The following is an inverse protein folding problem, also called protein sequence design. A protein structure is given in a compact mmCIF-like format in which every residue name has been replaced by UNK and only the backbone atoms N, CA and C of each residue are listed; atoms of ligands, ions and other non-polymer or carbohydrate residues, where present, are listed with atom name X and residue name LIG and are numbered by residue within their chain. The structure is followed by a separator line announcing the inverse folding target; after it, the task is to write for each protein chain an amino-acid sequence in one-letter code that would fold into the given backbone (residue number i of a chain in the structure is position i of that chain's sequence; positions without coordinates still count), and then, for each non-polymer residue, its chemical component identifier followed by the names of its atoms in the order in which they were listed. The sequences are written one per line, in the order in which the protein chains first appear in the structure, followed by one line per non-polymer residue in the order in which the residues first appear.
data_IF_692359531181
#
_entry.id   IF_692359531181
#
_cell.length_a   1.000
_cell.length_b   1.000
_cell.length_c   1.000
_cell.angle_alpha   90.00
_cell.angle_beta   90.00
_cell.angle_gamma   90.00
#
_symmetry.space_group_name_H-M   'P 1'
#
loop_
_entity.id
_entity.type
_entity.pdbx_description
1 polymer ?
#
# COMPACT_ATOMS: atom_id res chain seq x y z
N UNK A 1 -13.42 20.81 17.17
CA UNK A 1 -14.11 19.87 16.40
C UNK A 1 -14.24 18.64 17.48
N UNK A 2 -15.41 17.86 18.06
CA UNK A 2 -15.28 16.61 18.58
C UNK A 2 -15.35 15.79 17.67
N UNK A 3 -14.32 14.67 17.59
CA UNK A 3 -13.80 13.04 17.01
C UNK A 3 -14.95 12.68 17.12
N UNK A 4 -15.56 12.00 16.12
CA UNK A 4 -16.71 10.43 15.93
C UNK A 4 -16.10 9.58 15.25
N UNK A 5 -16.32 8.49 15.77
CA UNK A 5 -16.33 7.03 14.54
C UNK A 5 -17.62 6.29 15.02
N UNK A 6 -18.00 5.77 14.37
CA UNK A 6 -18.27 4.26 13.94
C UNK A 6 -17.79 3.28 13.33
N UNK A 7 -18.17 2.13 14.47
CA UNK A 7 -18.26 0.83 13.97
C UNK A 7 -19.17 -0.05 14.27
N UNK A 8 -19.67 -0.91 12.97
CA UNK A 8 -20.24 -2.18 12.93
C UNK A 8 -19.24 -3.50 13.03
N UNK A 9 -19.97 -4.88 13.55
CA UNK A 9 -19.43 -6.03 13.78
C UNK A 9 -20.62 -6.64 12.98
N UNK A 10 -20.26 -7.45 12.01
CA UNK A 10 -20.90 -8.23 11.00
C UNK A 10 -22.61 -7.54 10.53
N UNK A 11 -22.91 -6.16 10.54
CA UNK A 11 -23.64 -5.29 10.33
C UNK A 11 -24.44 -4.93 11.68
N UNK A 12 -23.49 -5.38 12.13
CA UNK A 12 -24.23 -4.84 14.18
C UNK A 12 -23.85 -3.61 14.57
N UNK A 13 -24.45 -1.94 14.54
CA UNK A 13 -23.30 -1.21 15.47
C UNK A 13 -23.09 -1.70 17.05
N UNK A 14 -22.10 -1.46 16.89
CA UNK A 14 -21.06 -1.54 17.84
C UNK A 14 -20.60 -0.70 18.93
N UNK A 15 -20.70 0.89 18.25
CA UNK A 15 -19.94 1.98 18.75
C UNK A 15 -20.66 2.30 19.82
N UNK A 16 -21.76 2.21 20.43
CA UNK A 16 -22.01 2.37 21.96
C UNK A 16 -21.61 1.87 22.58
N UNK A 17 -20.79 0.42 22.89
CA UNK A 17 -20.12 -0.81 23.78
C UNK A 17 -18.97 -0.35 23.63
N UNK A 18 -18.25 0.24 22.46
CA UNK A 18 -16.75 0.43 22.19
C UNK A 18 -16.18 1.89 22.90
N UNK A 19 -17.16 2.70 22.41
CA UNK A 19 -17.32 4.37 23.41
C UNK A 19 -16.78 4.69 24.49
N UNK A 20 -17.29 3.31 25.26
CA UNK A 20 -17.07 4.44 26.78
C UNK A 20 -15.49 4.10 27.14
N UNK A 21 -14.77 2.60 26.55
CA UNK A 21 -14.08 1.73 26.27
C UNK A 21 -12.68 2.08 25.39
N UNK A 22 -13.29 2.96 24.65
CA UNK A 22 -12.28 3.00 23.46
C UNK A 22 -10.84 3.80 24.16
N UNK A 23 -9.71 3.10 24.08
CA UNK A 23 -7.75 3.94 24.34
C UNK A 23 -7.33 4.42 23.44
N UNK A 24 -7.51 3.56 22.31
CA UNK A 24 -7.19 3.92 20.95
C UNK A 24 -8.15 3.50 19.67
N UNK A 25 -8.25 3.32 18.71
CA UNK A 25 -8.47 3.51 17.37
C UNK A 25 -7.61 3.90 16.36
N UNK A 26 -6.79 2.98 15.64
CA UNK A 26 -5.74 2.83 14.47
C UNK A 26 -6.39 2.30 13.31
N UNK A 27 -6.14 3.81 12.32
CA UNK A 27 -6.50 2.61 10.59
C UNK A 27 -5.43 3.03 10.21
N UNK A 28 -4.91 2.36 9.52
CA UNK A 28 -3.37 2.41 8.54
C UNK A 28 -3.72 1.89 6.93
N UNK A 29 -3.77 3.12 6.18
CA UNK A 29 -3.92 2.57 4.55
C UNK A 29 -2.26 2.93 3.95
N UNK A 30 -1.89 1.70 3.52
CA UNK A 30 -0.79 1.85 2.66
C UNK A 30 -0.90 1.58 1.44
N UNK A 31 0.24 1.73 0.21
CA UNK A 31 0.52 1.41 -0.75
C UNK A 31 0.92 -0.10 -0.64
N UNK A 32 0.10 -0.63 -2.07
CA UNK A 32 1.01 -2.38 -1.66
C UNK A 32 -0.02 -3.27 -0.75
N UNK A 33 0.98 -4.18 -1.31
CA UNK A 33 0.61 -5.50 -0.46
C UNK A 33 0.08 -5.43 0.68
N UNK A 34 0.85 -4.45 1.31
CA UNK A 34 0.65 -4.39 3.19
C UNK A 34 -0.69 -4.17 2.93
N UNK A 35 -1.52 -4.98 3.87
CA UNK A 35 -3.05 -4.79 4.29
C UNK A 35 -3.19 -3.87 5.00
N UNK A 36 -3.74 -2.91 4.66
CA UNK A 36 -4.93 -1.70 5.58
C UNK A 36 -5.69 -2.52 6.74
N UNK A 37 -4.91 -2.08 7.94
CA UNK A 37 -5.13 -2.51 9.02
C UNK A 37 -5.93 -1.73 10.41
N UNK A 38 -7.12 -1.96 10.75
CA UNK A 38 -7.84 -1.40 11.99
C UNK A 38 -6.79 -1.86 13.20
N UNK A 39 -6.36 -1.20 14.13
CA UNK A 39 -6.36 -1.86 15.46
C UNK A 39 -7.15 -1.10 16.40
N UNK A 40 -7.85 -1.44 17.39
CA UNK A 40 -8.83 -1.06 18.40
C UNK A 40 -8.18 -1.73 19.89
N UNK A 41 -7.82 -0.86 20.58
CA UNK A 41 -7.22 -0.83 21.94
C UNK A 41 -8.59 -0.38 22.87
N UNK A 42 -9.11 -1.11 23.87
CA UNK A 42 -9.78 -1.53 24.22
C UNK A 42 -9.45 -1.66 26.18
N UNK A 43 -9.93 -0.69 26.54
CA UNK A 43 -9.85 -0.96 28.60
C UNK A 43 -11.05 -2.20 28.73
N UNK A 44 -10.27 -3.03 29.45
CA UNK A 44 -10.99 -3.85 30.14
C UNK A 44 -10.75 -4.36 31.37
N UNK A 45 -10.46 -3.68 32.30
CA UNK A 45 -10.33 -3.90 33.83
C UNK A 45 -11.43 -4.37 34.46
N UNK A 46 -12.58 -4.46 33.96
CA UNK A 46 -13.44 -5.05 34.24
C UNK A 46 -13.91 -6.44 34.44
N UNK A 47 -13.21 -6.99 33.09
CA UNK A 47 -12.77 -8.15 32.49
C UNK A 47 -14.35 -8.67 31.97
N UNK A 48 -15.57 -7.81 31.40
CA UNK A 48 -16.81 -8.05 30.76
C UNK A 48 -16.44 -8.04 29.55
N UNK A 49 -15.48 -7.55 28.71
CA UNK A 49 -15.97 -7.78 27.31
C UNK A 49 -15.60 -9.61 26.40
N UNK A 50 -16.66 -9.74 25.80
CA UNK A 50 -16.67 -10.94 24.94
C UNK A 50 -15.11 -10.86 24.12
N UNK A 51 -14.71 -12.04 23.84
CA UNK A 51 -13.74 -11.88 23.15
C UNK A 51 -14.53 -12.08 21.28
N UNK A 52 -14.41 -11.06 20.22
CA UNK A 52 -14.76 -11.46 19.06
C UNK A 52 -14.03 -12.42 18.49
N UNK A 53 -15.25 -13.10 17.91
CA UNK A 53 -14.73 -14.12 17.10
C UNK A 53 -13.82 -13.92 16.14
N UNK A 54 -12.98 -14.35 15.35
CA UNK A 54 -12.20 -14.52 14.41
C UNK A 54 -12.87 -14.50 13.42
N UNK A 55 -12.34 -13.49 12.23
CA UNK A 55 -13.18 -13.51 10.78
C UNK A 55 -14.58 -12.96 11.29
N UNK A 56 -15.08 -12.29 12.32
CA UNK A 56 -15.59 -10.80 12.41
C UNK A 56 -15.52 -10.31 11.42
N UNK A 57 -16.58 -9.36 10.38
CA UNK A 57 -16.34 -7.96 9.60
C UNK A 57 -16.73 -6.99 10.45
N UNK A 58 -15.65 -6.30 10.17
CA UNK A 58 -15.73 -4.96 10.85
C UNK A 58 -16.04 -3.56 9.84
N UNK A 59 -17.01 -3.13 9.91
CA UNK A 59 -16.70 -1.41 8.80
C UNK A 59 -16.62 -0.55 9.36
N UNK A 60 -15.51 0.27 9.32
CA UNK A 60 -15.29 1.32 10.95
C UNK A 60 -15.40 2.83 9.54
N UNK A 61 -16.11 4.02 10.10
CA UNK A 61 -16.51 5.30 9.96
C UNK A 61 -15.67 6.01 10.61
N UNK A 62 -14.87 7.11 10.69
CA UNK A 62 -14.44 8.08 11.27
C UNK A 62 -14.94 9.50 10.59
N UNK A 63 -14.49 9.89 11.48
CA UNK A 63 -15.29 11.99 11.09
C UNK A 63 -15.21 12.70 12.18
N UNK A 64 -16.04 13.85 12.57
CA UNK A 64 -16.42 14.55 13.55
C UNK A 64 -17.96 14.93 13.54
N UNK A 65 -18.24 15.42 14.70
CA UNK A 65 -19.39 15.88 15.32
C UNK A 65 -19.56 16.77 14.21
N UNK A 66 -21.41 16.70 13.64
CA UNK A 66 -22.21 17.66 12.52
C UNK A 66 -21.47 17.44 11.58
N UNK A 67 -20.74 16.55 11.11
CA UNK A 67 -19.94 16.00 9.67
C UNK A 67 -20.62 14.88 8.85
N UNK A 68 -20.70 14.62 7.83
CA UNK A 68 -20.79 12.90 6.99
C UNK A 68 -19.38 12.31 7.68
N UNK A 69 -19.60 11.13 8.32
CA UNK A 69 -18.53 10.41 8.36
C UNK A 69 -18.14 9.41 6.86
N UNK A 70 -17.07 9.47 6.91
CA UNK A 70 -16.22 8.32 5.52
C UNK A 70 -16.12 7.20 6.26
N UNK A 71 -16.29 6.54 5.46
CA UNK A 71 -16.13 4.90 5.16
C UNK A 71 -14.65 5.16 5.45
N UNK A 72 -13.79 4.18 6.14
CA UNK A 72 -12.31 4.10 6.15
C UNK A 72 -11.94 2.68 5.49
N UNK A 73 -13.01 1.47 5.42
CA UNK A 73 -13.43 0.56 5.02
C UNK A 73 -13.74 -0.74 5.80
N UNK A 74 -13.55 -1.90 5.53
CA UNK A 74 -14.20 -3.01 5.74
C UNK A 74 -13.24 -4.07 5.91
N UNK A 75 -12.86 -4.52 7.61
CA UNK A 75 -11.54 -5.65 8.20
C UNK A 75 -11.97 -6.43 8.95
N UNK A 76 -11.31 -7.62 8.60
CA UNK A 76 -11.68 -8.98 9.08
C UNK A 76 -11.06 -9.17 10.54
N UNK A 77 -11.61 -9.75 11.92
CA UNK A 77 -10.38 -9.54 13.15
C UNK A 77 -9.60 -11.04 12.63
N UNK A 78 -8.55 -10.60 12.20
CA UNK A 78 -7.26 -11.37 12.51
C UNK A 78 -6.59 -12.33 14.07
N UNK A 79 -6.38 -11.32 14.72
CA UNK A 79 -5.69 -10.85 16.11
C UNK A 79 -6.59 -10.99 17.04
N UNK A 80 -6.19 -11.20 18.30
CA UNK A 80 -7.06 -10.50 19.72
C UNK A 80 -5.76 -10.86 20.30
N UNK A 81 -5.58 -9.79 21.26
CA UNK A 81 -4.01 -9.46 22.56
C UNK A 81 -5.43 -9.09 23.77
N UNK A 82 -5.02 -10.24 24.56
CA UNK A 82 -5.31 -9.77 26.00
C UNK A 82 -3.84 -9.51 27.07
N UNK A 83 -3.80 -8.62 27.39
CA UNK A 83 -2.96 -8.37 28.26
C UNK A 83 -3.15 -7.47 29.54
N UNK A 84 -2.33 -7.61 30.97
CA UNK A 84 -2.45 -7.36 32.28
C UNK A 84 -1.25 -7.53 32.68
N UNK A 85 -1.15 -6.46 34.08
CA UNK A 85 -1.64 -4.88 34.23
C UNK A 85 -1.34 -3.97 33.07
N UNK A 86 -2.45 -2.77 33.21
CA UNK A 86 -3.57 -3.09 32.74
C UNK A 86 -4.37 -4.03 32.21
N UNK A 87 -5.45 -4.58 32.75
CA UNK A 87 -6.62 -5.27 31.53
C UNK A 87 -6.65 -4.59 30.22
N UNK A 88 -6.32 -5.01 28.81
CA UNK A 88 -6.69 -4.68 27.90
C UNK A 88 -7.06 -5.57 27.30
N UNK A 89 -7.77 -5.12 26.04
CA UNK A 89 -7.84 -6.23 24.99
C UNK A 89 -7.72 -5.24 23.46
N UNK A 90 -6.48 -5.89 23.02
CA UNK A 90 -6.32 -5.28 21.38
C UNK A 90 -6.98 -6.21 20.11
N UNK A 91 -7.78 -5.41 19.39
CA UNK A 91 -8.36 -6.17 18.03
C UNK A 91 -7.86 -5.51 16.93
N UNK A 92 -6.64 -6.46 16.24
CA UNK A 92 -6.44 -6.42 15.50
C UNK A 92 -6.99 -6.71 14.26
N UNK A 93 -7.49 -5.90 12.73
CA UNK A 93 -8.24 -6.56 11.67
C UNK A 93 -7.87 -6.00 10.62
N UNK A 94 -8.18 -6.95 9.74
CA UNK A 94 -7.09 -6.31 7.92
C UNK A 94 -7.86 -6.20 7.42
N UNK A 95 -8.06 -4.91 6.13
CA UNK A 95 -8.90 -4.92 5.60
C UNK A 95 -9.28 -6.19 4.79
N UNK A 96 -10.51 -6.13 4.88
CA UNK A 96 -11.50 -7.51 4.30
C UNK A 96 -11.50 -7.45 2.61
N UNK A 97 -11.00 -8.44 2.42
CA UNK A 97 -11.73 -9.02 1.35
C UNK A 97 -12.57 -10.16 1.74
N UNK A 98 -13.69 -10.17 1.65
CA UNK A 98 -14.59 -11.14 2.16
C UNK A 98 -14.76 -12.89 1.25
N UNK A 99 -13.83 -12.49 0.47
CA UNK A 99 -13.17 -13.72 -0.60
C UNK A 99 -11.96 -14.73 0.12
N UNK A 100 -11.21 -13.69 0.89
CA UNK A 100 -9.96 -13.86 0.79
C UNK A 100 -9.46 -15.46 1.84
N UNK A 101 -10.17 -15.50 3.21
CA UNK A 101 -10.06 -16.52 3.98
C UNK A 101 -9.92 -17.87 3.05
N UNK A 102 -10.40 -18.04 2.01
CA UNK A 102 -10.09 -19.72 1.82
C UNK A 102 -8.92 -18.98 0.51
N UNK A 103 -9.11 -18.07 0.03
CA UNK A 103 -7.73 -17.56 -0.78
C UNK A 103 -6.57 -17.29 -0.41
N UNK A 104 -6.13 -17.09 0.72
CA UNK A 104 -4.47 -16.71 0.71
C UNK A 104 -4.45 -17.96 0.92
N UNK A 105 -4.57 -19.36 1.52
CA UNK A 105 -3.68 -20.41 1.28
C UNK A 105 -3.47 -20.53 -0.17
N UNK A 106 -4.65 -20.73 -1.06
CA UNK A 106 -4.07 -20.61 -2.59
C UNK A 106 -3.51 -20.14 -3.20
N UNK A 107 -3.54 -18.73 -3.22
CA UNK A 107 -2.53 -17.76 -4.01
C UNK A 107 -1.08 -17.97 -3.24
N UNK A 108 -0.98 -18.10 -2.24
CA UNK A 108 0.37 -18.73 -1.73
C UNK A 108 0.76 -19.93 -2.05
N UNK A 109 -0.03 -21.13 -2.27
CA UNK A 109 0.47 -22.15 -2.74
C UNK A 109 1.57 -22.41 -3.95
N UNK A 110 2.75 -22.54 -3.62
CA UNK A 110 3.73 -22.86 -4.75
C UNK A 110 3.17 -23.74 -5.83
N UNK A 111 3.41 -23.11 -6.97
CA UNK A 111 3.37 -23.92 -8.46
C UNK A 111 4.20 -23.35 -9.27
N UNK A 112 4.35 -24.37 -10.36
CA UNK A 112 5.22 -24.32 -11.44
C UNK A 112 5.06 -24.39 -13.06
N UNK A 113 4.66 -23.28 -13.80
CA UNK A 113 4.48 -23.03 -14.70
C UNK A 113 5.39 -22.34 -15.38
N UNK A 114 5.26 -22.29 -17.04
CA UNK A 114 6.16 -21.31 -17.38
C UNK A 114 5.02 -20.32 -18.94
N UNK A 115 5.60 -18.81 -18.86
CA UNK A 115 4.40 -18.07 -19.43
C UNK A 115 5.13 -18.05 -20.63
N UNK A 116 4.67 -17.75 -22.10
CA UNK A 116 5.48 -17.53 -22.88
C UNK A 116 4.57 -16.83 -24.11
N UNK A 117 4.65 -15.92 -24.53
CA UNK A 117 4.87 -14.86 -25.37
C UNK A 117 3.09 -14.03 -25.31
N UNK A 118 2.92 -13.89 -23.35
CA UNK A 118 2.06 -13.46 -22.77
C UNK A 118 2.00 -12.02 -22.69
N UNK A 119 1.05 -11.44 -23.10
CA UNK A 119 0.97 -9.64 -22.27
C UNK A 119 1.03 -9.58 -20.78
N UNK A 120 2.05 -8.75 -20.14
CA UNK A 120 1.49 -8.57 -19.04
C UNK A 120 0.09 -8.28 -18.32
N UNK A 121 -0.38 -7.80 -18.81
CA UNK A 121 -1.88 -7.89 -18.72
C UNK A 121 -2.48 -9.03 -18.62
N UNK A 122 -2.29 -9.76 -19.52
CA UNK A 122 -2.76 -11.54 -20.03
C UNK A 122 -2.48 -12.19 -18.76
N UNK A 123 -1.08 -11.89 -18.52
CA UNK A 123 -0.33 -12.85 -16.91
C UNK A 123 -1.21 -12.23 -15.69
N UNK A 124 -1.41 -11.10 -15.27
CA UNK A 124 -2.06 -10.44 -14.41
C UNK A 124 -3.67 -10.82 -14.13
N UNK A 125 -4.21 -10.60 -15.50
CA UNK A 125 -5.61 -11.17 -15.28
C UNK A 125 -5.58 -12.87 -15.06
N UNK A 126 -5.26 -13.44 -15.93
CA UNK A 126 -5.62 -15.00 -15.64
C UNK A 126 -4.98 -15.42 -14.51
N UNK A 127 -3.93 -14.83 -13.60
CA UNK A 127 -3.82 -15.45 -12.34
C UNK A 127 -5.41 -14.75 -11.46
N UNK A 128 -5.39 -13.84 -11.58
CA UNK A 128 -6.39 -12.71 -10.81
C UNK A 128 -7.99 -13.71 -10.75
N UNK A 129 -8.11 -14.02 -12.26
CA UNK A 129 -9.43 -15.04 -12.67
C UNK A 129 -9.11 -16.18 -11.77
N UNK A 130 -7.66 -17.17 -12.06
CA UNK A 130 -7.72 -18.07 -11.11
C UNK A 130 -8.19 -17.98 -9.64
N UNK A 131 -8.08 -16.71 -8.81
CA UNK A 131 -8.67 -16.80 -7.58
C UNK A 131 -9.80 -15.99 -7.51
N UNK A 132 -10.10 -15.73 -8.15
CA UNK A 132 -11.80 -15.13 -8.36
C UNK A 132 -12.14 -13.69 -8.35
N UNK A 133 -10.56 -13.12 -8.82
CA UNK A 133 -10.51 -11.71 -8.76
C UNK A 133 -10.94 -11.07 -10.32
N UNK A 134 -11.46 -9.77 -10.03
CA UNK A 134 -11.34 -9.04 -11.26
C UNK A 134 -10.23 -8.15 -11.24
N UNK A 135 -9.66 -8.32 -12.42
CA UNK A 135 -8.44 -7.38 -12.74
C UNK A 135 -8.30 -5.87 -12.97
N UNK A 136 -7.87 -5.16 -12.13
CA UNK A 136 -8.06 -3.70 -12.45
C UNK A 136 -6.42 -3.00 -12.69
N UNK A 137 -5.88 -3.21 -14.12
CA UNK A 137 -4.68 -2.89 -14.62
C UNK A 137 -4.47 -1.54 -14.96
N UNK A 138 -3.35 -0.88 -14.92
CA UNK A 138 -3.16 0.46 -15.49
C UNK A 138 -2.72 0.26 -17.24
N UNK A 139 -2.90 1.46 -17.70
CA UNK A 139 -2.98 1.43 -18.95
C UNK A 139 -1.85 1.28 -19.94
N UNK A 140 -1.04 1.56 -18.74
CA UNK A 140 0.72 2.06 -18.76
C UNK A 140 1.40 0.09 -19.64
N UNK A 141 0.61 -0.88 -18.91
CA UNK A 141 1.29 -1.60 -18.81
C UNK A 141 0.68 -2.86 -20.13
N UNK A 142 -0.61 -1.92 -20.63
CA UNK A 142 -1.28 -3.05 -21.93
C UNK A 142 0.04 -3.44 -23.47
N UNK A 143 0.57 -2.32 -23.29
CA UNK A 143 1.85 -2.17 -24.81
C UNK A 143 3.35 -3.60 -23.98
N UNK A 144 2.93 -4.01 -22.75
CA UNK A 144 4.38 -4.72 -22.46
C UNK A 144 3.80 -6.73 -22.25
N UNK A 145 5.33 -6.45 -23.69
CA UNK A 145 5.03 -8.01 -23.85
C UNK A 145 6.08 -8.82 -23.22
N UNK A 146 5.95 -10.20 -22.58
CA UNK A 146 6.29 -10.89 -22.18
C UNK A 146 6.72 -12.54 -22.56
N UNK A 147 7.91 -12.51 -23.53
CA UNK A 147 8.69 -13.44 -24.54
C UNK A 147 8.60 -14.97 -23.45
N UNK A 148 9.27 -14.62 -22.80
CA UNK A 148 9.13 -15.89 -21.10
C UNK A 148 9.61 -15.63 -19.91
N UNK A 149 8.69 -16.05 -19.00
CA UNK A 149 9.08 -16.29 -17.62
C UNK A 149 8.62 -17.21 -17.22
N UNK A 150 9.40 -17.79 -16.11
CA UNK A 150 8.93 -19.24 -15.55
C UNK A 150 8.41 -18.51 -14.15
N UNK A 151 7.18 -19.34 -13.35
CA UNK A 151 6.90 -19.34 -12.03
C UNK A 151 7.14 -20.48 -11.37
N UNK A 152 8.28 -20.79 -10.78
CA UNK A 152 9.21 -21.99 -10.13
C UNK A 152 8.95 -22.45 -8.72
N UNK A 153 7.84 -23.44 -8.26
CA UNK A 153 7.61 -23.38 -6.92
C UNK A 153 7.38 -22.15 -6.43
N UNK A 154 6.79 -21.02 -6.80
CA UNK A 154 6.51 -19.94 -6.21
C UNK A 154 4.89 -20.00 -6.32
N UNK A 155 4.07 -19.19 -5.07
CA UNK A 155 3.10 -18.85 -5.22
C UNK A 155 2.69 -17.72 -5.61
N UNK A 156 1.70 -17.21 -6.22
CA UNK A 156 1.43 -16.59 -7.58
C UNK A 156 1.17 -15.12 -7.04
N UNK A 157 0.43 -15.38 -5.31
CA UNK A 157 1.04 -13.56 -4.58
C UNK A 157 2.81 -13.10 -4.77
N UNK A 158 3.58 -13.91 -4.75
CA UNK A 158 5.11 -13.86 -4.84
C UNK A 158 5.42 -13.54 -5.98
N UNK A 159 4.79 -14.40 -7.03
CA UNK A 159 5.72 -14.29 -8.25
C UNK A 159 4.79 -13.01 -9.10
N UNK A 160 3.73 -12.89 -8.73
CA UNK A 160 2.74 -11.05 -8.93
C UNK A 160 3.67 -10.40 -8.10
N UNK A 161 4.12 -10.66 -6.92
CA UNK A 161 5.17 -9.24 -6.50
C UNK A 161 5.56 -8.97 -6.59
N UNK A 162 6.74 -9.91 -7.18
CA UNK A 162 8.40 -9.57 -7.97
C UNK A 162 8.26 -8.98 -8.94
N UNK A 163 6.91 -9.42 -10.26
CA UNK A 163 6.35 -8.72 -11.49
C UNK A 163 6.26 -7.82 -11.44
N UNK A 164 5.49 -7.24 -9.78
CA UNK A 164 4.96 -5.50 -10.08
C UNK A 164 6.40 -4.86 -9.42
N UNK A 165 7.29 -5.36 -9.13
CA UNK A 165 8.70 -4.94 -8.33
C UNK A 165 9.24 -4.28 -10.05
N UNK A 166 9.83 -5.47 -11.05
CA UNK A 166 10.33 -5.01 -11.69
C UNK A 166 9.93 -4.24 -12.71
N UNK A 167 8.48 -3.66 -12.76
CA UNK A 167 7.76 -2.39 -12.98
C UNK A 167 7.40 -1.10 -12.82
N UNK A 168 7.93 -1.38 -11.61
CA UNK A 168 7.89 0.09 -10.39
C UNK A 168 6.20 0.04 -10.56
N UNK A 169 5.31 -1.15 -10.27
CA UNK A 169 3.98 -1.38 -9.73
C UNK A 169 4.00 -1.86 -8.43
N UNK A 170 2.74 -1.51 -8.47
CA UNK A 170 2.33 -2.11 -6.58
C UNK A 170 0.86 -3.23 -6.96
N UNK A 171 0.19 -3.75 -6.12
CA UNK A 171 -0.44 -4.76 -5.99
C UNK A 171 -1.41 -4.36 -4.98
N UNK A 172 -2.48 -4.41 -4.71
CA UNK A 172 -3.56 -3.99 -3.92
C UNK A 172 -4.66 -5.19 -4.21
N UNK A 173 -5.37 -5.93 -3.39
CA UNK A 173 -6.77 -6.46 -3.07
C UNK A 173 -7.60 -5.72 -2.56
N UNK A 174 -8.65 -5.30 -3.16
CA UNK A 174 -9.67 -4.67 -2.42
C UNK A 174 -10.86 -5.00 -3.40
N UNK A 175 -12.45 -5.08 -2.26
CA UNK A 175 -13.67 -5.29 -2.61
C UNK A 175 -13.50 -6.59 -3.95
N UNK A 176 -12.67 -7.84 -4.43
CA UNK A 176 -12.73 -8.54 -4.88
C UNK A 176 -12.13 -8.14 -6.17
N UNK A 177 -11.27 -7.27 -6.15
CA UNK A 177 -10.31 -7.05 -7.38
C UNK A 177 -9.08 -7.27 -6.84
N UNK A 178 -8.30 -7.33 -7.96
CA UNK A 178 -7.05 -7.18 -7.72
C UNK A 178 -6.46 -5.89 -8.88
N UNK A 179 -5.80 -5.17 -7.85
CA UNK A 179 -5.23 -3.79 -8.62
C UNK A 179 -3.80 -4.55 -8.88
N UNK A 180 -3.23 -3.78 -10.39
CA UNK A 180 -1.98 -4.19 -10.74
C UNK A 180 -1.99 -2.32 -11.63
N UNK A 181 -1.45 -1.53 -10.56
CA UNK A 181 -0.78 -0.22 -10.78
C UNK A 181 0.48 0.75 -11.05
N UNK A 182 0.68 0.81 -11.84
CA UNK A 182 2.00 2.08 -11.76
C UNK A 182 2.00 2.79 -10.16
N UNK A 183 3.10 2.83 -9.56
CA UNK A 183 4.04 3.20 -7.70
C UNK A 183 3.96 4.92 -8.92
N UNK A 184 3.38 5.99 -7.60
CA UNK A 184 3.36 7.58 -8.04
C UNK A 184 2.88 7.95 -9.12
N UNK A 185 2.02 7.59 -9.89
CA UNK A 185 0.90 8.22 -11.08
C UNK A 185 0.18 9.20 -10.62
N UNK A 186 -0.01 9.14 -9.01
CA UNK A 186 -0.99 9.99 -8.46
C UNK A 186 -2.56 9.99 -9.57
N UNK A 187 -3.20 8.72 -9.80
CA UNK A 187 -4.36 8.64 -10.36
C UNK A 187 -4.53 7.13 -9.95
N UNK A 188 -5.75 7.26 -10.28
CA UNK A 188 -6.67 5.51 -10.28
C UNK A 188 -6.33 4.71 -11.29
N UNK A 189 -6.26 3.25 -11.38
CA UNK A 189 -6.09 2.67 -12.38
C UNK A 189 -7.07 2.82 -13.86
N UNK A 190 -8.06 3.56 -13.53
CA UNK A 190 -8.96 3.96 -14.63
C UNK A 190 -8.42 5.22 -15.14
N UNK A 191 -7.22 5.92 -14.56
CA UNK A 191 -6.76 6.95 -15.19
C UNK A 191 -7.58 8.73 -14.58
N UNK A 192 -8.73 8.24 -13.00
CA UNK A 192 -9.08 9.39 -12.59
C UNK A 192 -8.13 9.82 -11.80
N UNK A 193 -7.60 11.34 -11.68
CA UNK A 193 -6.46 11.61 -10.96
C UNK A 193 -6.98 11.66 -9.27
N UNK A 194 -6.35 11.42 -8.62
CA UNK A 194 -6.30 10.90 -6.93
C UNK A 194 -6.40 12.50 -6.59
N UNK A 195 -7.12 12.60 -5.39
CA UNK A 195 -7.27 13.83 -5.05
C UNK A 195 -5.60 14.83 -4.50
N UNK A 196 -5.54 15.81 -5.02
CA UNK A 196 -4.33 16.70 -4.89
C UNK A 196 -4.94 17.63 -3.20
N UNK A 197 -4.40 17.26 -2.85
CA UNK A 197 -5.22 18.20 -1.21
C UNK A 197 -3.68 19.10 -0.97
N UNK A 198 -3.98 20.17 -1.32
CA UNK A 198 -3.30 21.66 -0.62
C UNK A 198 -2.85 21.84 0.96
N UNK A 199 -2.06 21.70 1.68
CA UNK A 199 -1.83 21.95 3.08
C UNK A 199 -1.18 23.17 3.57
N UNK A 200 -1.81 23.56 4.24
CA UNK A 200 -1.09 25.39 4.49
C UNK A 200 -0.66 25.13 6.34
N UNK A 201 0.61 26.28 6.20
CA UNK A 201 1.53 25.49 7.29
C UNK A 201 0.82 25.50 8.69
N UNK A 202 -0.23 26.20 8.69
CA UNK A 202 -1.62 26.55 9.96
C UNK A 202 -2.48 25.49 10.20
N UNK A 203 -2.32 24.25 9.04
CA UNK A 203 -3.03 23.02 9.35
C UNK A 203 -2.56 21.94 9.35
N UNK A 204 -0.95 22.07 9.81
CA UNK A 204 -0.09 20.70 10.27
C UNK A 204 0.64 21.40 11.25
N UNK A 205 0.35 20.31 12.43
CA UNK A 205 0.92 19.83 13.95
C UNK A 205 2.27 19.85 13.88
N UNK A 206 2.70 19.05 12.83
CA UNK A 206 4.37 18.93 13.00
C UNK A 206 4.69 18.14 11.54
N UNK A 207 5.65 18.51 11.00
CA UNK A 207 6.53 17.94 9.94
C UNK A 207 7.74 17.44 10.20
N UNK A 208 8.06 16.30 9.53
CA UNK A 208 9.97 15.79 9.54
C UNK A 208 10.04 15.97 8.44
N UNK A 209 10.85 16.52 7.46
CA UNK A 209 11.85 15.73 6.11
C UNK A 209 13.06 15.57 6.67
N UNK A 210 12.97 14.04 5.82
CA UNK A 210 14.50 13.46 5.99
C UNK A 210 14.96 13.07 4.39
N UNK A 211 16.18 13.72 3.99
CA UNK A 211 17.06 13.56 3.23
C UNK A 211 18.14 13.13 3.47
N UNK A 212 18.01 11.44 2.91
CA UNK A 212 19.09 10.25 2.77
C UNK A 212 20.14 10.54 1.26
N UNK A 213 20.94 11.10 1.60
CA UNK A 213 22.66 10.81 0.47
C UNK A 213 22.45 9.35 0.22
N UNK A 214 22.61 9.04 1.27
CA UNK A 214 23.20 7.10 1.24
C UNK A 214 21.95 6.40 0.80
N UNK A 215 22.87 5.99 -0.42
CA UNK A 215 21.55 4.76 -1.21
C UNK A 215 21.42 5.65 -2.85
N UNK A 216 21.63 6.63 -2.93
CA UNK A 216 21.51 7.57 -4.20
C UNK A 216 22.08 7.15 -5.22
N UNK A 217 21.66 6.04 -6.17
CA UNK A 217 22.70 5.57 -7.46
C UNK A 217 22.17 6.48 -8.62
N UNK A 218 23.31 6.91 -9.27
CA UNK A 218 22.72 7.74 -10.53
C UNK A 218 22.29 6.81 -11.94
N UNK A 219 22.92 5.49 -11.42
CA UNK A 219 22.25 4.27 -12.93
C UNK A 219 22.50 3.23 -12.23
N UNK A 220 21.76 2.44 -13.05
CA UNK A 220 21.09 1.15 -12.47
C UNK A 220 21.44 0.06 -14.05
N UNK A 221 22.04 -0.57 -13.41
CA UNK A 221 22.79 -1.66 -14.57
C UNK A 221 22.28 -3.00 -14.28
N UNK A 222 21.30 -3.23 -15.31
CA UNK A 222 20.66 -4.57 -15.47
C UNK A 222 21.50 -4.87 -16.87
N UNK A 223 21.65 -7.04 -16.54
CA UNK A 223 22.05 -7.59 -17.23
C UNK A 223 20.45 -8.29 -17.79
N UNK A 224 20.98 -8.87 -19.00
CA UNK A 224 20.05 -9.85 -19.83
C UNK A 224 20.56 -10.76 -20.72
N UNK A 225 20.02 -11.87 -20.98
CA UNK A 225 20.51 -13.26 -21.78
C UNK A 225 20.15 -12.90 -23.47
N UNK A 226 21.11 -12.80 -24.18
CA UNK A 226 21.00 -12.16 -26.01
C UNK A 226 20.72 -13.77 -26.49
N UNK A 227 19.72 -14.44 -26.61
CA UNK A 227 19.27 -15.74 -27.29
C UNK A 227 19.85 -16.04 -28.75
N UNK A 228 19.97 -15.05 -29.39
CA UNK A 228 20.03 -14.64 -30.21
C UNK A 228 21.80 -14.83 -30.71
N UNK A 229 22.60 -13.98 -29.72
CA UNK A 229 23.91 -14.66 -29.48
C UNK A 229 24.67 -15.24 -28.92
N UNK A 230 23.76 -16.01 -28.14
CA UNK A 230 24.27 -16.42 -26.55
C UNK A 230 25.45 -15.73 -25.48
N UNK A 231 24.97 -14.22 -25.75
CA UNK A 231 25.72 -13.72 -24.52
C UNK A 231 24.87 -12.76 -23.74
N UNK A 232 25.69 -13.02 -22.40
CA UNK A 232 24.85 -11.88 -21.60
C UNK A 232 25.46 -10.39 -22.15
N UNK A 233 24.22 -9.59 -21.81
CA UNK A 233 24.33 -7.92 -22.38
C UNK A 233 24.12 -7.36 -21.06
N UNK A 234 24.60 -6.01 -21.38
CA UNK A 234 23.85 -4.91 -20.49
C UNK A 234 23.18 -3.95 -20.93
N UNK A 235 22.00 -3.49 -19.99
CA UNK A 235 21.25 -2.28 -20.44
C UNK A 235 21.25 -1.02 -19.38
N UNK A 236 21.27 -0.06 -19.14
CA UNK A 236 21.57 1.05 -18.22
C UNK A 236 20.21 1.90 -17.77
N UNK A 237 19.58 2.16 -17.27
CA UNK A 237 18.95 2.98 -17.06
C UNK A 237 20.21 4.35 -16.14
N UNK A 238 19.17 5.75 -16.06
CA UNK A 238 20.10 6.85 -15.43
C UNK A 238 21.46 6.78 -15.93
N UNK A 239 22.20 8.21 -15.38
CA UNK A 239 23.63 8.43 -16.22
C UNK A 239 24.91 9.16 -15.40
N UNK A 240 23.97 8.95 -13.84
CA UNK A 240 24.64 9.72 -12.67
C UNK A 240 25.83 8.30 -12.08
N UNK A 241 26.28 9.05 -11.05
CA UNK A 241 27.05 8.40 -9.92
C UNK A 241 26.83 8.15 -9.04
N UNK A 242 26.74 7.22 -8.03
CA UNK A 242 27.26 5.59 -8.15
C UNK A 242 26.04 5.03 -9.30
N UNK A 243 27.09 3.85 -9.38
CA UNK A 243 26.59 2.71 -10.38
C UNK A 243 25.82 1.46 -9.33
N UNK A 244 24.85 1.32 -9.75
CA UNK A 244 24.40 0.00 -9.26
C UNK A 244 24.01 -1.07 -9.98
N UNK A 245 24.78 -2.30 -9.93
CA UNK A 245 24.34 -3.68 -10.82
C UNK A 245 23.35 -4.51 -10.45
N UNK A 246 22.48 -4.81 -10.99
CA UNK A 246 21.51 -5.82 -10.77
C UNK A 246 22.12 -7.15 -10.26
N UNK A 247 22.03 -8.05 -9.30
CA UNK A 247 22.73 -9.10 -9.11
C UNK A 247 21.84 -10.63 -10.15
N UNK A 248 20.70 -10.32 -10.84
CA UNK A 248 20.18 -11.28 -11.28
C UNK A 248 20.26 -10.73 -12.79
N UNK A 249 20.14 -12.02 -14.05
CA UNK A 249 20.23 -11.89 -15.33
C UNK A 249 18.62 -11.86 -15.81
N UNK A 250 18.25 -11.02 -16.47
CA UNK A 250 16.96 -11.12 -17.26
C UNK A 250 16.57 -12.03 -18.27
N UNK A 251 16.13 -12.42 -19.22
CA UNK A 251 15.13 -13.33 -20.06
C UNK A 251 15.42 -12.30 -21.12
N UNK A 252 15.18 -10.92 -21.30
CA UNK A 252 15.28 -10.24 -22.63
C UNK A 252 15.80 -9.03 -22.41
N UNK A 253 15.59 -8.17 -23.07
CA UNK A 253 16.39 -6.97 -23.13
C UNK A 253 15.30 -5.99 -22.00
N UNK A 254 14.36 -6.12 -22.82
CA UNK A 254 12.99 -4.41 -22.46
C UNK A 254 12.96 -5.43 -20.87
N UNK A 255 12.89 -6.14 -20.41
CA UNK A 255 12.20 -6.59 -19.42
C UNK A 255 13.66 -6.12 -18.33
N UNK A 256 14.99 -6.42 -18.79
CA UNK A 256 15.79 -5.69 -18.40
C UNK A 256 15.84 -4.11 -17.80
N UNK A 257 15.65 -3.62 -19.27
CA UNK A 257 15.38 -2.00 -19.01
C UNK A 257 14.45 -1.53 -18.18
N UNK A 258 13.33 -2.17 -18.16
CA UNK A 258 12.01 -1.88 -17.36
C UNK A 258 12.61 -2.00 -15.71
N UNK A 259 13.08 -2.81 -15.89
CA UNK A 259 13.50 -3.51 -13.98
C UNK A 259 14.67 -2.66 -13.74
N UNK A 260 15.53 -2.43 -14.57
CA UNK A 260 16.63 -1.11 -14.12
C UNK A 260 15.88 -0.15 -13.72
N UNK A 261 14.99 0.90 -14.53
CA UNK A 261 14.04 1.61 -14.60
C UNK A 261 13.13 2.02 -13.18
N UNK A 262 13.00 0.53 -13.09
CA UNK A 262 12.05 0.40 -11.65
C UNK A 262 13.04 0.78 -10.51
N UNK A 263 14.16 0.24 -10.47
CA UNK A 263 14.76 0.50 -9.32
C UNK A 263 15.49 1.88 -9.48
N UNK A 264 15.72 2.19 -10.27
CA UNK A 264 16.27 3.58 -10.40
C UNK A 264 15.12 4.56 -9.70
N UNK A 265 13.80 4.25 -9.94
CA UNK A 265 13.01 5.02 -9.53
C UNK A 265 12.96 4.91 -7.94
N UNK A 266 12.85 3.69 -7.56
CA UNK A 266 13.24 2.85 -6.09
C UNK A 266 14.11 3.91 -5.26
N UNK A 267 15.16 3.87 -6.19
CA UNK A 267 16.26 5.10 -5.64
C UNK A 267 15.96 6.23 -5.26
N UNK A 268 15.22 7.12 -6.13
CA UNK A 268 14.94 8.82 -6.33
C UNK A 268 14.13 9.18 -5.35
N UNK A 269 12.93 7.54 -5.03
CA UNK A 269 11.81 8.03 -3.95
C UNK A 269 12.52 8.18 -2.73
N UNK A 270 13.23 6.92 -2.44
CA UNK A 270 13.94 7.18 -0.99
C UNK A 270 14.79 8.09 -0.70
N UNK A 271 15.52 8.90 -1.53
CA UNK A 271 16.17 10.22 -1.28
C UNK A 271 15.80 10.90 -0.32
N UNK A 272 14.18 11.32 -0.28
CA UNK A 272 13.11 11.94 0.15
C UNK A 272 12.32 11.50 1.14
N UNK A 273 11.74 11.91 2.18
CA UNK A 273 10.90 11.28 3.06
C UNK A 273 10.20 12.17 3.98
N UNK A 274 9.22 12.69 3.82
CA UNK A 274 8.36 13.20 4.64
C UNK A 274 7.54 12.92 5.16
N UNK A 275 7.19 12.78 6.58
CA UNK A 275 6.52 12.63 7.59
C UNK A 275 5.73 14.06 8.06
N UNK A 276 4.42 13.81 8.53
CA UNK A 276 3.14 14.74 8.56
C UNK A 276 2.37 14.84 9.58
N UNK A 277 2.34 15.46 10.36
CA UNK A 277 1.11 15.26 11.37
C UNK A 277 -0.28 16.66 11.52
N UNK A 278 -1.12 16.20 11.55
CA UNK A 278 -2.12 16.89 11.13
C UNK A 278 -3.66 16.92 11.94
N UNK A 279 -4.10 17.28 12.54
CA UNK A 279 -5.96 17.28 13.46
C UNK A 279 -6.61 16.27 11.99
N UNK A 280 -7.22 15.18 12.08
CA UNK A 280 -7.71 14.23 11.69
C UNK A 280 -8.60 14.48 10.49
N UNK A 281 -8.06 13.71 9.22
CA UNK A 281 -8.62 14.08 8.25
C UNK A 281 -8.85 12.75 7.08
N UNK A 282 -10.50 12.15 7.55
CA UNK A 282 -10.56 11.15 7.03
C UNK A 282 -10.37 11.12 5.45
N UNK A 283 -10.60 12.53 4.67
CA UNK A 283 -10.49 11.95 3.21
C UNK A 283 -9.13 11.63 2.54
N UNK A 284 -7.84 11.84 3.67
CA UNK A 284 -6.81 11.32 2.46
C UNK A 284 -6.76 9.76 3.18
N UNK A 285 -6.08 9.64 1.92
CA UNK A 285 -5.66 8.03 1.71
C UNK A 285 -4.18 7.97 1.04
N UNK A 286 -3.32 6.51 0.90
CA UNK A 286 -2.40 5.95 0.38
C UNK A 286 -2.72 6.76 -1.29
N UNK A 287 -1.43 7.52 -2.19
CA UNK A 287 -1.26 7.53 -3.11
C UNK A 287 -1.90 9.17 -3.19
N UNK A 288 -2.44 9.67 -2.39
CA UNK A 288 -2.56 11.22 -2.89
C UNK A 288 -1.77 11.76 -3.40
N UNK A 289 -1.99 13.18 -3.56
CA UNK A 289 -1.18 14.30 -3.66
C UNK A 289 -0.69 15.28 -2.49
N UNK A 290 0.43 15.92 -2.12
CA UNK A 290 0.15 16.38 -1.64
C UNK A 290 1.12 17.55 -1.94
N UNK A 291 0.96 19.01 -1.54
CA UNK A 291 1.39 19.95 -1.88
C UNK A 291 1.52 21.52 -0.58
N UNK A 292 2.80 21.54 -0.73
CA UNK A 292 2.99 22.15 0.86
C UNK A 292 3.35 23.66 0.52
N UNK A 293 2.86 24.96 -0.15
CA UNK A 293 3.27 25.77 -0.61
C UNK A 293 3.86 27.09 0.20
N UNK A 294 3.54 26.55 1.84
CA UNK A 294 4.15 27.73 2.95
C UNK A 294 5.27 26.96 3.51
N UNK A 295 5.80 25.97 3.18
CA UNK A 295 6.93 25.90 3.94
C UNK A 295 8.23 25.57 2.86
N UNK A 296 9.46 26.40 3.61
CA UNK A 296 10.17 26.83 2.37
C UNK A 296 10.86 25.52 2.03
N UNK A 297 11.06 24.25 2.41
CA UNK A 297 12.44 23.42 2.29
C UNK A 297 10.75 22.46 1.20
N UNK A 298 9.34 22.12 1.51
CA UNK A 298 8.58 21.58 0.63
C UNK A 298 7.72 22.27 -0.22
N UNK A 299 7.74 23.71 -0.11
CA UNK A 299 7.76 24.20 -1.57
C UNK A 299 7.62 24.00 -2.85
N UNK A 300 7.05 24.48 -3.96
CA UNK A 300 7.71 23.46 -5.67
C UNK A 300 7.33 22.20 -5.75
N UNK A 301 7.55 20.94 -4.43
CA UNK A 301 7.25 19.81 -4.50
C UNK A 301 6.21 19.24 -4.52
N UNK A 302 6.18 18.11 -5.21
CA UNK A 302 4.76 17.09 -5.12
C UNK A 302 5.06 16.08 -4.43
N UNK A 303 4.53 15.51 -3.33
CA UNK A 303 4.82 14.73 -2.17
C UNK A 303 3.44 13.37 -2.42
N UNK A 304 3.93 12.47 -2.48
CA UNK A 304 2.70 11.33 -2.72
C UNK A 304 2.31 10.64 -1.28
N UNK A 305 1.59 10.23 -0.87
CA UNK A 305 1.21 9.61 0.16
C UNK A 305 1.71 8.49 -0.07
N UNK A 306 2.70 7.07 0.73
CA UNK A 306 3.00 5.81 0.38
C UNK A 306 2.12 4.98 1.77
N UNK A 307 1.99 6.09 3.13
CA UNK A 307 1.05 5.29 4.45
C UNK A 307 0.52 6.81 4.74
N UNK A 308 -0.67 6.46 5.58
CA UNK A 308 -1.29 7.16 6.11
C UNK A 308 -1.77 6.52 7.67
N UNK A 309 -1.75 6.78 8.39
CA UNK A 309 -1.89 6.48 10.19
C UNK A 309 -3.50 7.57 10.63
N UNK A 310 -4.51 7.09 10.63
CA UNK A 310 -5.55 7.65 11.35
C UNK A 310 -5.52 7.13 12.64
N UNK A 311 -5.69 7.74 14.18
CA UNK A 311 -5.67 7.87 15.42
C UNK A 311 -6.24 8.27 16.21
N UNK A 312 -7.70 7.31 16.53
CA UNK A 312 -8.31 8.45 17.48
C UNK A 312 -8.28 7.69 18.80
N UNK A 313 -8.16 8.99 19.84
CA UNK A 313 -7.76 8.55 21.26
C UNK A 313 -8.31 9.79 22.12
N UNK A 314 -7.44 9.58 23.53
CA UNK A 314 -8.34 10.59 24.45
C UNK A 314 -7.66 12.12 23.90
N UNK A 315 -6.39 11.66 23.05
CA UNK A 315 -5.70 12.90 22.58
C UNK A 315 -6.59 13.66 21.46
N UNK A 316 -7.75 13.16 21.17
CA UNK A 316 -8.38 13.30 20.18
C UNK A 316 -8.29 12.42 18.63
N UNK A 317 -8.17 13.37 17.58
CA UNK A 317 -8.61 12.60 16.41
C UNK A 317 -7.21 13.37 15.42
N UNK A 318 -6.02 12.48 15.37
CA UNK A 318 -4.78 12.73 14.13
C UNK A 318 -5.09 12.11 13.32
N UNK A 319 -4.35 12.67 11.84
CA UNK A 319 -3.66 11.78 10.77
C UNK A 319 -2.41 11.97 10.99
N UNK A 320 -1.49 11.00 10.90
CA UNK A 320 0.21 11.02 10.36
C UNK A 320 0.33 10.14 8.77
N UNK A 321 0.73 11.54 7.94
CA UNK A 321 1.17 11.29 6.42
C UNK A 321 2.58 10.48 6.21
N UNK A 322 2.92 9.26 5.80
CA UNK A 322 4.43 9.20 5.17
C UNK A 322 4.27 9.30 3.77
N UNK A 323 5.23 10.28 3.66
CA UNK A 323 4.89 10.80 1.86
C UNK A 323 6.40 10.87 1.43
N UNK A 324 6.20 10.52 -0.30
CA UNK A 324 8.01 10.80 -1.04
C UNK A 324 7.79 11.76 -2.09
N UNK A 325 8.98 11.90 -2.23
CA UNK A 325 8.64 12.97 -3.55
C UNK A 325 8.42 12.53 -4.46
N UNK A 326 7.66 13.31 -5.54
CA UNK A 326 7.44 12.72 -6.99
C UNK A 326 8.40 13.08 -7.69
N UNK A 327 9.09 12.40 -8.85
CA UNK A 327 9.98 12.67 -9.46
C UNK A 327 9.22 12.73 -10.75
#
# INVERSE_FOLDING_TARGET
MKPIFKVTADDKDITDILSPRLVSLNITDETGLVSDKAEILLDNRDNILEIPLRGTNLEISLGYENQDLVLMGNYIVDNIDLSSPPSRMRIIAKASNTKIKDLTSKIRSPKSRSWHEYSLVGIVSKIAKEHKFTSLIDEYFEKIYISHIDQTNEGDLSFLTNFARDYDAFIKFVAGKLIFAKKNKGTTVTGKELPKLELSENQISSWRLNILDRGKFGKVIAKYHDFATAEEKKVTAGTGEPDYEMRYTFTDQNRALEAAKAKLAEFERGIAKLEISLPGNPILSAQSKIIIPDIKYLKNKEWIIEAIIHDISDQGYQSTINAVEKF
#
